data_IF_993548311633
#
_entry.id   IF_993548311633
#
_cell.length_a   1.000
_cell.length_b   1.000
_cell.length_c   1.000
_cell.angle_alpha   90.00
_cell.angle_beta   90.00
_cell.angle_gamma   90.00
#
_symmetry.space_group_name_H-M   'P 1'
#
loop_
_entity.id
_entity.type
_entity.pdbx_description
1 polymer ?
#
# COMPACT_ATOMS: atom_id res chain seq x y z
N UNK A 1 65.56 -8.18 4.91
CA UNK A 1 65.24 -7.41 4.07
C UNK A 1 64.07 -7.85 3.09
N UNK A 2 62.79 -8.26 3.61
CA UNK A 2 61.50 -8.61 3.46
C UNK A 2 60.46 -8.61 3.69
N UNK A 3 60.11 -7.05 3.19
CA UNK A 3 58.48 -6.73 3.77
C UNK A 3 57.58 -5.29 3.06
N UNK A 4 58.01 -5.29 1.57
CA UNK A 4 57.74 -4.36 0.88
C UNK A 4 57.17 -4.42 -0.11
N UNK A 5 57.06 -5.46 -0.63
CA UNK A 5 56.29 -6.68 -1.39
C UNK A 5 55.28 -6.99 -1.48
N UNK A 6 55.02 -7.35 -0.17
CA UNK A 6 53.12 -7.50 -0.04
C UNK A 6 52.19 -6.61 -0.35
N UNK A 7 53.00 -5.20 0.08
CA UNK A 7 51.74 -4.59 0.40
C UNK A 7 51.23 -3.62 -0.50
N UNK A 8 52.21 -3.43 -1.93
CA UNK A 8 51.91 -3.08 -2.72
C UNK A 8 51.09 -4.45 -4.06
N UNK A 9 51.10 -5.56 -4.09
CA UNK A 9 50.05 -6.43 -4.33
C UNK A 9 48.67 -6.20 -4.29
N UNK A 10 48.76 -6.24 -3.14
CA UNK A 10 46.95 -6.58 -2.40
C UNK A 10 46.18 -4.52 -2.72
N UNK A 11 47.24 -3.44 -2.90
CA UNK A 11 46.38 -2.25 -3.02
C UNK A 11 46.43 -2.18 -4.79
N UNK A 12 47.32 -2.75 -5.49
CA UNK A 12 46.75 -2.73 -7.15
C UNK A 12 45.77 -3.43 -7.31
N UNK A 13 45.54 -4.99 -6.64
CA UNK A 13 44.23 -5.74 -7.15
C UNK A 13 43.05 -5.38 -6.44
N UNK A 14 43.45 -3.83 -5.86
CA UNK A 14 41.82 -3.44 -5.19
C UNK A 14 41.37 -2.13 -5.82
N UNK A 15 42.37 -2.09 -6.69
CA UNK A 15 42.31 -0.83 -7.58
C UNK A 15 41.79 -1.19 -8.81
N UNK A 16 42.29 -2.64 -9.55
CA UNK A 16 41.78 -3.51 -10.61
C UNK A 16 40.41 -3.81 -10.26
N UNK A 17 40.07 -3.83 -9.26
CA UNK A 17 39.01 -4.87 -8.54
C UNK A 17 37.53 -3.40 -8.41
N UNK A 18 38.05 -2.35 -8.52
CA UNK A 18 37.53 -0.69 -8.46
C UNK A 18 37.14 -0.73 -9.61
N UNK A 19 38.04 -0.80 -10.77
CA UNK A 19 38.39 -0.22 -12.24
C UNK A 19 37.55 -1.63 -12.77
N UNK A 20 37.34 -2.54 -12.62
CA UNK A 20 36.32 -3.25 -13.01
C UNK A 20 34.84 -3.49 -13.05
N UNK A 21 34.63 -2.58 -11.80
CA UNK A 21 33.07 -2.58 -11.10
C UNK A 21 32.77 -1.52 -11.90
N UNK A 22 33.62 -0.27 -12.10
CA UNK A 22 33.39 0.91 -12.91
C UNK A 22 33.37 0.76 -14.38
N UNK A 23 33.69 -0.28 -15.06
CA UNK A 23 33.73 -0.68 -16.34
C UNK A 23 31.97 -1.44 -16.53
N UNK A 24 31.67 -2.43 -15.22
CA UNK A 24 31.20 -2.98 -15.07
C UNK A 24 29.40 -2.08 -14.67
N UNK A 25 29.61 -1.49 -14.66
CA UNK A 25 28.57 0.42 -14.32
C UNK A 25 28.44 1.19 -15.50
N UNK A 26 29.88 0.98 -16.75
CA UNK A 26 29.33 1.91 -17.73
C UNK A 26 28.76 1.03 -18.46
N UNK A 27 29.04 -0.23 -18.41
CA UNK A 27 28.87 -1.25 -19.61
C UNK A 27 26.79 -1.64 -19.81
N UNK A 28 26.34 -1.23 -18.13
CA UNK A 28 24.73 -1.03 -17.98
C UNK A 28 24.70 0.09 -18.41
N UNK A 29 25.03 0.92 -18.68
CA UNK A 29 24.20 2.13 -19.15
C UNK A 29 23.71 2.44 -20.68
N UNK A 30 22.99 1.14 -21.27
CA UNK A 30 23.15 0.57 -22.42
C UNK A 30 21.24 0.90 -22.26
N UNK A 31 20.69 1.86 -23.30
CA UNK A 31 19.47 2.56 -23.46
C UNK A 31 18.24 1.59 -22.77
N UNK A 32 18.04 2.31 -21.71
CA UNK A 32 16.28 2.26 -21.55
C UNK A 32 15.58 2.52 -23.12
N UNK A 33 14.70 1.78 -23.84
CA UNK A 33 14.03 2.45 -24.51
C UNK A 33 13.11 3.11 -24.13
N UNK A 34 13.06 4.37 -24.06
CA UNK A 34 11.71 4.89 -23.81
C UNK A 34 10.75 4.41 -24.94
N UNK A 35 9.39 3.46 -24.05
CA UNK A 35 8.78 3.35 -25.14
C UNK A 35 7.51 4.42 -24.38
N UNK A 36 7.09 5.31 -25.56
CA UNK A 36 6.42 5.97 -25.78
C UNK A 36 4.93 5.27 -25.05
N UNK A 37 4.22 5.48 -24.40
CA UNK A 37 2.78 4.58 -24.27
C UNK A 37 2.36 4.74 -25.24
N UNK A 38 2.13 3.41 -26.04
CA UNK A 38 1.09 3.31 -27.22
C UNK A 38 -0.13 3.93 -27.04
N UNK A 39 -1.01 4.54 -27.59
CA UNK A 39 -2.27 4.46 -27.29
C UNK A 39 -3.20 3.66 -26.65
N UNK A 40 -2.97 2.62 -26.35
CA UNK A 40 -3.95 1.76 -25.64
C UNK A 40 -5.39 2.32 -25.53
N UNK A 41 -6.51 1.52 -26.91
CA UNK A 41 -7.42 2.43 -26.60
C UNK A 41 -8.16 2.14 -25.24
N UNK A 42 -7.90 3.13 -24.43
CA UNK A 42 -8.63 2.96 -23.47
C UNK A 42 -9.91 3.10 -22.98
N UNK A 43 -10.88 2.05 -22.49
CA UNK A 43 -12.13 2.06 -22.87
C UNK A 43 -11.91 2.95 -21.60
N UNK A 44 -12.60 4.34 -21.65
CA UNK A 44 -13.36 5.31 -20.69
C UNK A 44 -13.77 5.00 -20.06
N UNK A 45 -14.19 4.98 -18.67
CA UNK A 45 -14.64 4.83 -17.72
C UNK A 45 -15.98 5.41 -17.65
N UNK A 46 -17.00 4.61 -17.46
CA UNK A 46 -18.44 5.05 -18.28
C UNK A 46 -18.55 6.36 -17.28
N UNK A 47 -19.45 7.53 -18.14
CA UNK A 47 -19.81 8.81 -17.46
C UNK A 47 -20.05 8.63 -16.24
N UNK A 48 -21.54 7.86 -16.58
CA UNK A 48 -21.95 7.73 -15.38
C UNK A 48 -21.93 6.67 -14.02
N UNK A 49 -20.29 5.74 -14.41
CA UNK A 49 -20.02 4.77 -13.18
C UNK A 49 -19.53 5.45 -11.89
N UNK A 50 -19.98 5.04 -11.00
CA UNK A 50 -20.07 5.81 -9.75
C UNK A 50 -20.43 7.04 -8.92
N UNK A 51 -21.06 7.47 -10.34
CA UNK A 51 -21.77 8.91 -9.76
C UNK A 51 -23.23 8.50 -9.26
N UNK A 52 -23.38 9.62 -8.93
CA UNK A 52 -25.01 9.73 -7.95
C UNK A 52 -25.05 9.21 -6.77
N UNK A 53 -26.01 9.01 -6.21
CA UNK A 53 -26.78 8.49 -4.72
C UNK A 53 -26.06 7.17 -4.81
N UNK A 54 -25.46 6.97 -3.74
CA UNK A 54 -24.95 5.68 -3.31
C UNK A 54 -26.24 4.54 -3.93
N UNK A 55 -26.01 3.39 -4.01
CA UNK A 55 -27.21 2.71 -4.34
C UNK A 55 -27.80 2.06 -2.98
N UNK A 56 -29.47 2.42 -3.35
CA UNK A 56 -30.59 2.46 -2.25
C UNK A 56 -30.45 1.19 -1.44
N UNK A 57 -30.46 -0.23 -1.60
CA UNK A 57 -30.36 -1.19 -1.65
C UNK A 57 -28.78 -1.46 -0.64
N UNK A 58 -27.67 -1.20 -0.75
CA UNK A 58 -26.31 -0.84 0.24
C UNK A 58 -26.65 -0.05 1.41
N UNK A 59 -26.24 -0.36 2.35
CA UNK A 59 -26.28 0.39 4.02
C UNK A 59 -24.86 0.23 4.07
N UNK A 60 -24.25 1.34 4.10
CA UNK A 60 -22.63 1.31 4.29
C UNK A 60 -22.87 1.14 5.70
N UNK A 61 -21.79 0.02 6.26
CA UNK A 61 -21.56 0.01 7.19
C UNK A 61 -19.87 0.27 8.04
N UNK A 62 -19.78 1.09 8.76
CA UNK A 62 -18.38 1.03 9.58
C UNK A 62 -17.94 0.74 10.65
N UNK A 63 -17.41 -0.27 10.38
CA UNK A 63 -17.07 -0.75 11.79
C UNK A 63 -15.21 -0.91 12.21
N UNK A 64 -15.32 0.16 12.99
CA UNK A 64 -13.84 0.47 13.65
C UNK A 64 -13.17 -0.78 14.44
N UNK A 65 -12.06 -0.74 13.92
CA UNK A 65 -11.51 -1.84 14.53
C UNK A 65 -10.74 -1.23 16.08
N UNK A 66 -11.17 -1.36 17.13
CA UNK A 66 -10.31 -1.11 18.80
C UNK A 66 -9.73 -1.71 19.25
N UNK A 67 -8.34 -1.64 18.69
CA UNK A 67 -7.22 -2.66 19.05
C UNK A 67 -7.12 -2.98 20.49
N UNK A 68 -7.46 -2.28 21.28
CA UNK A 68 -7.23 -1.85 23.06
C UNK A 68 -8.21 -3.24 23.46
N UNK A 69 -9.18 -3.40 22.82
CA UNK A 69 -10.11 -4.84 22.95
C UNK A 69 -9.73 -6.02 22.01
N UNK A 70 -8.94 -6.06 21.37
CA UNK A 70 -8.75 -7.26 20.42
C UNK A 70 -7.41 -7.87 21.03
N UNK A 71 -6.82 -9.19 20.40
CA UNK A 71 -5.52 -10.01 21.17
C UNK A 71 -4.64 -9.08 20.51
N UNK A 72 -4.47 -7.88 19.85
CA UNK A 72 -3.66 -7.29 19.69
C UNK A 72 -3.68 -5.78 20.27
N UNK A 73 -3.60 -5.77 21.64
CA UNK A 73 -3.76 -4.49 22.77
C UNK A 73 -2.38 -3.97 22.05
N UNK A 74 -1.32 -4.18 21.75
CA UNK A 74 -0.17 -3.44 21.32
C UNK A 74 -0.60 -2.27 20.34
N UNK A 75 -1.58 -2.27 19.45
CA UNK A 75 -2.06 -1.04 18.46
C UNK A 75 -3.19 -0.77 19.09
N UNK A 76 -3.41 -0.10 20.16
CA UNK A 76 -3.90 0.86 20.79
C UNK A 76 -3.72 2.22 20.43
N UNK A 77 -4.86 2.87 19.97
CA UNK A 77 -4.27 3.91 19.23
C UNK A 77 -4.21 4.17 18.02
N UNK A 78 -4.04 2.72 17.34
CA UNK A 78 -3.64 2.78 15.49
C UNK A 78 -5.30 2.70 15.17
N UNK A 79 -5.25 3.42 13.76
CA UNK A 79 -5.80 2.89 12.82
C UNK A 79 -6.80 2.14 11.89
N UNK A 80 -7.27 1.17 11.92
CA UNK A 80 -8.03 0.02 11.38
C UNK A 80 -9.40 0.69 10.88
N UNK A 81 -9.96 0.52 10.30
CA UNK A 81 -11.57 0.48 10.29
C UNK A 81 -12.39 -0.28 8.61
N UNK A 82 -13.10 -0.97 9.04
CA UNK A 82 -13.87 -1.99 7.58
C UNK A 82 -15.15 -1.00 7.49
N UNK A 83 -15.14 -0.94 6.33
CA UNK A 83 -17.02 -0.13 5.85
C UNK A 83 -17.73 -1.33 4.69
N UNK A 84 -18.37 -1.86 5.49
CA UNK A 84 -18.97 -3.15 4.82
C UNK A 84 -20.13 -1.80 3.64
N UNK A 85 -20.43 -2.91 2.53
CA UNK A 85 -21.81 -2.73 1.87
C UNK A 85 -21.41 -1.09 1.38
N UNK A 86 -20.47 -0.99 0.20
CA UNK A 86 -20.14 0.07 0.11
C UNK A 86 -20.01 0.45 -1.58
N UNK A 87 -19.67 -1.35 -1.99
CA UNK A 87 -20.03 -0.79 -3.98
C UNK A 87 -20.58 -2.13 -3.51
N UNK A 88 -21.69 -2.25 -5.14
CA UNK A 88 -22.45 -3.55 -5.45
C UNK A 88 -21.79 -4.38 -6.07
N UNK A 89 -22.11 -5.45 -6.23
CA UNK A 89 -21.67 -6.74 -7.00
C UNK A 89 -21.27 -6.51 -8.54
N UNK A 90 -21.90 -5.64 -8.98
CA UNK A 90 -21.96 -4.90 -10.33
C UNK A 90 -20.54 -4.04 -10.52
N UNK A 91 -20.83 -3.44 -9.76
CA UNK A 91 -19.86 -1.89 -9.62
C UNK A 91 -18.26 -2.67 -9.58
N UNK A 92 -18.15 -4.05 -8.58
CA UNK A 92 -16.87 -4.78 -8.05
C UNK A 92 -16.04 -5.40 -9.77
N UNK A 93 -17.76 -5.94 -10.34
CA UNK A 93 -17.01 -6.71 -11.02
C UNK A 93 -16.97 -5.71 -12.69
N UNK A 94 -17.63 -4.60 -12.89
CA UNK A 94 -17.03 -3.47 -13.70
C UNK A 94 -15.73 -3.02 -13.73
N UNK A 95 -15.45 -2.84 -12.34
CA UNK A 95 -13.92 -2.40 -12.02
C UNK A 95 -12.83 -3.30 -12.79
N UNK A 96 -13.32 -4.55 -12.12
CA UNK A 96 -12.60 -5.58 -12.59
C UNK A 96 -12.18 -5.92 -14.12
N UNK A 97 -13.36 -5.55 -15.07
CA UNK A 97 -13.74 -5.98 -16.34
C UNK A 97 -12.89 -4.54 -17.01
N UNK A 98 -12.69 -3.15 -16.51
CA UNK A 98 -12.42 -2.20 -16.98
C UNK A 98 -10.83 -1.94 -17.16
N UNK A 99 -10.31 -2.92 -15.60
CA UNK A 99 -8.60 -2.39 -15.01
C UNK A 99 -8.08 -3.73 -16.52
N UNK A 100 -8.80 -4.63 -16.75
CA UNK A 100 -8.29 -5.98 -17.33
C UNK A 100 -8.31 -5.25 -19.08
N UNK A 101 -9.09 -4.76 -19.15
CA UNK A 101 -8.96 -3.52 -20.68
C UNK A 101 -7.92 -3.06 -20.58
N UNK A 102 -7.59 -2.30 -19.89
CA UNK A 102 -5.81 -1.58 -20.01
C UNK A 102 -5.19 -2.24 -20.02
N UNK A 103 -5.35 -3.90 -20.22
CA UNK A 103 -3.64 -4.45 -20.24
C UNK A 103 -3.52 -4.92 -22.22
N UNK A 104 -2.33 -5.40 -22.05
CA UNK A 104 -2.02 -5.75 -23.35
C UNK A 104 -1.04 -7.35 -23.21
N UNK A 105 -1.79 -8.49 -23.51
CA UNK A 105 -3.25 -8.67 -24.49
C UNK A 105 -3.49 -8.33 -22.98
N UNK A 106 -5.16 -8.04 -23.25
CA UNK A 106 -6.30 -8.00 -22.87
C UNK A 106 -6.59 -9.00 -21.57
N UNK A 107 -6.55 -8.46 -20.32
CA UNK A 107 -6.58 -9.31 -19.21
C UNK A 107 -5.71 -9.94 -19.12
N UNK A 108 -4.48 -9.66 -19.13
CA UNK A 108 -3.01 -9.67 -18.44
C UNK A 108 -2.72 -9.48 -17.38
N UNK A 109 -2.69 -10.40 -16.27
CA UNK A 109 -2.13 -9.71 -14.97
C UNK A 109 -0.90 -9.88 -14.81
N UNK A 110 0.16 -9.23 -14.78
CA UNK A 110 1.19 -9.28 -14.88
C UNK A 110 1.92 -9.53 -13.28
N UNK A 111 3.22 -10.34 -13.46
CA UNK A 111 3.58 -11.14 -11.63
C UNK A 111 4.01 -9.25 -10.52
N UNK A 112 3.73 -9.20 -9.86
CA UNK A 112 3.44 -7.89 -8.84
C UNK A 112 5.40 -7.91 -8.13
N UNK A 113 6.35 -7.29 -9.11
CA UNK A 113 7.10 -6.54 -8.17
C UNK A 113 7.46 -5.36 -7.15
N UNK A 114 7.91 -6.19 -6.32
CA UNK A 114 8.21 -5.43 -5.15
C UNK A 114 8.81 -4.45 -5.39
N UNK A 115 8.70 -2.96 -4.80
CA UNK A 115 9.91 -1.41 -4.58
C UNK A 115 10.74 -1.69 -3.09
N UNK A 116 11.98 -1.97 -4.11
CA UNK A 116 12.76 -1.84 -2.16
C UNK A 116 13.44 -0.43 -2.31
N UNK A 117 13.33 0.40 -2.52
CA UNK A 117 13.15 2.33 -2.38
C UNK A 117 14.34 2.29 -3.12
N UNK A 118 14.21 3.75 -3.70
CA UNK A 118 14.82 4.25 -4.90
C UNK A 118 15.04 3.90 -6.20
N UNK A 119 13.84 3.82 -6.38
CA UNK A 119 13.61 3.71 -8.14
C UNK A 119 14.29 2.06 -8.40
N UNK A 120 14.52 1.52 -7.70
CA UNK A 120 14.98 -0.38 -7.83
C UNK A 120 13.96 -1.27 -7.53
N UNK A 121 13.37 -1.83 -8.51
CA UNK A 121 12.73 -3.09 -8.59
C UNK A 121 13.47 -4.25 -8.35
N UNK A 122 13.33 -5.28 -7.61
CA UNK A 122 14.26 -6.54 -7.37
C UNK A 122 12.75 -7.38 -7.27
N UNK A 123 13.18 -8.73 -7.84
CA UNK A 123 12.64 -9.69 -7.94
C UNK A 123 13.06 -10.35 -6.69
N UNK A 124 11.89 -10.20 -5.71
CA UNK A 124 12.04 -11.04 -4.34
C UNK A 124 10.29 -12.09 -4.80
N UNK A 125 11.08 -13.33 -5.41
CA UNK A 125 9.53 -14.07 -5.59
C UNK A 125 9.38 -15.02 -3.84
N UNK A 126 10.55 -14.15 -2.93
CA UNK A 126 9.93 -14.68 -1.32
C UNK A 126 8.94 -14.14 -0.79
N UNK A 127 8.47 -12.14 -1.37
CA UNK A 127 7.99 -11.53 -0.45
C UNK A 127 6.78 -11.34 -0.86
N UNK A 128 6.24 -11.37 -2.11
CA UNK A 128 4.84 -11.44 -2.47
C UNK A 128 4.91 -12.45 -3.78
N UNK A 129 4.07 -12.85 -3.72
CA UNK A 129 3.29 -13.51 -5.32
C UNK A 129 1.92 -13.40 -5.47
N UNK A 130 1.55 -12.33 -6.19
CA UNK A 130 0.46 -12.33 -6.82
C UNK A 130 0.49 -11.80 -8.66
N UNK A 131 -0.91 -11.97 -8.89
CA UNK A 131 -0.64 -11.15 -10.48
C UNK A 131 -1.37 -9.64 -9.91
N UNK A 132 -0.93 -8.44 -10.53
CA UNK A 132 -1.16 -7.23 -10.63
C UNK A 132 -1.49 -6.11 -11.90
N UNK A 133 -2.67 -5.61 -11.91
CA UNK A 133 -2.85 -4.55 -13.02
C UNK A 133 -2.12 -2.94 -12.04
N UNK A 134 -1.89 -2.32 -13.09
CA UNK A 134 -1.59 -0.33 -12.10
C UNK A 134 -2.43 0.20 -13.33
N UNK A 135 -3.58 0.86 -12.86
CA UNK A 135 -4.61 1.72 -13.73
C UNK A 135 -4.49 2.95 -13.22
N UNK A 136 -3.60 3.81 -13.96
CA UNK A 136 -3.62 5.61 -13.54
C UNK A 136 -4.81 5.73 -13.81
N UNK A 137 -5.60 6.19 -12.93
CA UNK A 137 -6.75 6.65 -13.35
C UNK A 137 -7.44 7.63 -11.72
N UNK A 138 -7.20 8.82 -12.60
CA UNK A 138 -7.71 9.92 -11.59
C UNK A 138 -9.34 9.86 -10.90
N UNK A 139 -9.74 9.81 -12.14
CA UNK A 139 -11.70 9.83 -12.07
C UNK A 139 -12.12 9.25 -11.39
N UNK A 140 -11.62 7.64 -11.46
CA UNK A 140 -12.08 6.61 -10.66
C UNK A 140 -11.64 6.76 -9.34
N UNK A 141 -10.51 7.12 -8.81
CA UNK A 141 -9.68 7.47 -7.80
C UNK A 141 -10.68 8.23 -6.92
N UNK A 142 -10.90 9.67 -7.54
CA UNK A 142 -11.94 10.82 -7.17
C UNK A 142 -13.17 10.10 -6.67
N UNK A 143 -13.89 9.23 -7.90
CA UNK A 143 -15.28 9.05 -7.50
C UNK A 143 -15.58 7.89 -6.63
N UNK A 144 -14.35 6.97 -6.17
CA UNK A 144 -14.20 6.62 -5.57
C UNK A 144 -14.02 6.82 -3.76
N UNK A 145 -13.30 7.86 -3.47
CA UNK A 145 -13.11 8.70 -2.44
C UNK A 145 -14.63 9.53 -2.02
N UNK A 146 -15.61 9.98 -3.08
CA UNK A 146 -16.32 11.21 -2.95
C UNK A 146 -17.03 9.66 -1.64
N UNK A 147 -17.34 8.66 -1.98
CA UNK A 147 -18.24 7.66 -1.57
C UNK A 147 -17.75 7.88 -0.02
N UNK A 148 -16.51 7.09 -0.24
CA UNK A 148 -15.93 7.10 0.90
C UNK A 148 -15.86 8.10 2.57
N UNK A 149 -15.25 9.33 1.54
CA UNK A 149 -15.19 10.31 2.76
C UNK A 149 -15.61 10.80 3.32
N UNK A 150 -17.26 10.98 3.12
CA UNK A 150 -18.35 11.53 4.40
C UNK A 150 -18.47 10.16 5.16
N UNK A 151 -18.28 8.77 5.04
CA UNK A 151 -17.77 7.86 6.17
C UNK A 151 -16.63 7.86 7.00
N UNK A 152 -16.21 8.88 6.77
CA UNK A 152 -14.43 8.98 7.89
C UNK A 152 -13.67 9.97 7.99
N UNK A 153 -15.01 11.13 8.72
CA UNK A 153 -14.23 12.45 8.10
C UNK A 153 -13.50 12.70 9.56
N UNK A 154 -13.13 11.83 10.35
CA UNK A 154 -11.65 11.48 11.22
C UNK A 154 -10.17 11.69 10.48
N UNK A 155 -10.39 11.10 9.11
CA UNK A 155 -9.36 11.20 8.25
C UNK A 155 -8.67 12.26 6.88
N UNK A 156 -9.89 13.50 7.36
CA UNK A 156 -10.06 14.65 6.47
C UNK A 156 -8.31 15.59 7.08
N UNK A 157 -8.30 15.32 8.12
CA UNK A 157 -6.95 16.07 8.55
C UNK A 157 -5.82 15.20 9.86
N UNK A 158 -4.83 15.36 9.80
CA UNK A 158 -3.61 14.99 10.98
C UNK A 158 -3.50 16.15 10.84
N UNK A 159 -3.16 16.34 12.58
CA UNK A 159 -2.61 17.05 13.67
C UNK A 159 -1.72 16.41 14.69
N UNK A 160 -0.30 16.74 15.26
CA UNK A 160 0.00 16.20 15.90
C UNK A 160 0.27 14.28 15.97
N UNK A 161 -0.05 13.63 15.21
CA UNK A 161 -0.36 12.23 15.50
C UNK A 161 1.16 11.43 14.71
N UNK A 162 1.78 11.50 16.06
CA UNK A 162 3.22 10.93 15.29
C UNK A 162 3.72 9.48 15.16
N UNK A 163 2.19 8.97 15.96
CA UNK A 163 1.86 7.42 15.45
C UNK A 163 1.65 7.24 14.14
N UNK A 164 1.33 8.25 13.43
CA UNK A 164 0.72 8.24 11.74
C UNK A 164 1.57 8.63 10.95
N UNK A 165 2.33 9.84 11.12
CA UNK A 165 3.04 10.78 10.28
C UNK A 165 4.56 10.60 11.23
N UNK A 166 5.14 10.04 11.79
CA UNK A 166 5.98 10.04 12.84
C UNK A 166 6.68 11.29 13.53
N UNK A 167 7.91 11.06 14.26
CA UNK A 167 8.17 12.53 14.91
C UNK A 167 8.81 13.54 14.41
N UNK A 168 9.19 13.75 13.10
CA UNK A 168 9.32 14.70 12.15
C UNK A 168 7.93 15.62 11.75
N UNK A 169 6.81 15.28 11.05
CA UNK A 169 5.42 16.15 10.83
C UNK A 169 4.93 16.92 12.38
N UNK A 170 5.64 16.13 13.77
CA UNK A 170 5.20 16.57 15.24
C UNK A 170 5.83 17.80 15.41
N UNK A 171 7.41 17.03 15.41
CA UNK A 171 8.24 18.19 15.86
C UNK A 171 8.51 19.34 15.16
N UNK A 172 7.69 19.56 14.21
CA UNK A 172 7.91 20.74 12.75
C UNK A 172 6.38 21.42 12.61
N UNK A 173 5.59 21.00 14.02
CA UNK A 173 4.54 21.62 14.15
C UNK A 173 3.22 21.81 12.33
N UNK A 174 3.31 20.10 11.69
CA UNK A 174 2.79 20.34 10.21
C UNK A 174 1.76 19.81 10.92
N UNK A 175 0.79 20.46 9.74
CA UNK A 175 -0.68 20.02 9.82
C UNK A 175 -0.57 19.07 8.58
N UNK A 176 -1.40 18.17 8.20
CA UNK A 176 -1.59 17.58 7.12
C UNK A 176 -3.19 17.12 6.50
N UNK A 177 -3.60 17.71 4.84
CA UNK A 177 -4.65 18.07 4.97
C UNK A 177 -4.85 16.36 4.03
N UNK A 178 -5.92 16.03 4.22
CA UNK A 178 -6.62 14.50 2.85
C UNK A 178 -6.99 15.52 1.84
N UNK A 179 -6.05 14.84 0.78
CA UNK A 179 -6.23 15.49 -0.83
C UNK A 179 -7.56 14.26 -1.64
N UNK A 180 -7.66 13.51 -1.63
CA UNK A 180 -7.95 12.33 -2.03
C UNK A 180 -7.23 10.73 -2.49
N UNK A 181 -7.79 10.39 -2.50
CA UNK A 181 -7.13 8.65 -3.06
C UNK A 181 -5.92 8.77 -4.02
N UNK A 182 -4.51 8.60 -4.36
CA UNK A 182 -3.71 8.18 -5.60
C UNK A 182 -4.14 7.54 -6.65
N UNK A 183 -4.19 8.45 -7.85
CA UNK A 183 -4.25 8.28 -9.03
C UNK A 183 -3.84 6.76 -9.35
N UNK A 184 -2.98 6.48 -8.97
CA UNK A 184 -2.54 4.99 -9.36
C UNK A 184 -2.75 3.41 -8.40
N UNK A 185 -3.98 3.47 -9.18
CA UNK A 185 -4.84 2.27 -8.70
C UNK A 185 -4.29 1.03 -8.54
N UNK A 186 -3.76 -0.29 -7.62
CA UNK A 186 -3.25 -1.37 -8.21
C UNK A 186 -4.49 -2.57 -7.59
N UNK A 187 -5.21 -2.98 -8.64
CA UNK A 187 -5.58 -4.16 -8.50
C UNK A 187 -4.69 -5.59 -8.39
N UNK A 188 -5.15 -6.16 -7.49
CA UNK A 188 -4.26 -7.38 -7.16
C UNK A 188 -4.90 -8.62 -7.61
N UNK A 189 -4.36 -9.78 -7.98
CA UNK A 189 -4.95 -11.61 -8.00
C UNK A 189 -4.10 -12.08 -7.33
N UNK A 190 -5.04 -12.90 -6.30
CA UNK A 190 -4.16 -14.20 -5.92
C UNK A 190 -5.27 -15.50 -6.12
N UNK A 191 -3.90 -16.47 -6.47
CA UNK A 191 -4.92 -17.51 -6.80
C UNK A 191 -4.25 -18.57 -6.03
N UNK A 192 -4.76 -19.93 -5.79
CA UNK A 192 -4.05 -20.93 -4.78
C UNK A 192 -3.09 -21.12 -4.65
N UNK A 193 -2.18 -20.94 -3.02
CA UNK A 193 -0.87 -20.64 -2.82
C UNK A 193 -0.19 -19.66 -3.35
N UNK A 194 -1.02 -18.60 -2.96
CA UNK A 194 -0.34 -17.22 -3.53
C UNK A 194 -0.78 -15.93 -2.12
N UNK A 195 0.23 -15.30 -1.75
CA UNK A 195 0.37 -14.70 -0.70
C UNK A 195 1.19 -13.38 -0.38
N UNK A 196 1.18 -12.37 0.54
CA UNK A 196 1.86 -10.97 0.81
C UNK A 196 2.69 -11.14 2.14
N UNK A 197 3.42 -11.53 2.31
CA UNK A 197 4.16 -11.73 3.68
C UNK A 197 3.75 -10.74 4.65
N UNK A 198 4.12 -10.95 5.69
CA UNK A 198 3.93 -9.62 7.05
C UNK A 198 4.89 -8.68 6.58
N UNK A 199 3.91 -7.48 6.15
CA UNK A 199 5.11 -6.11 6.36
C UNK A 199 4.37 -4.97 7.19
N UNK A 200 4.81 -3.69 6.96
CA UNK A 200 4.30 -2.84 7.17
C UNK A 200 4.53 -2.11 5.76
N UNK A 201 3.05 -1.17 5.56
CA UNK A 201 2.90 -0.45 4.33
C UNK A 201 3.94 1.15 4.40
N UNK A 202 4.75 1.04 3.34
CA UNK A 202 5.92 2.06 2.62
C UNK A 202 4.62 3.40 2.73
N UNK A 203 5.09 4.58 3.67
CA UNK A 203 4.64 5.96 2.84
C UNK A 203 5.22 6.65 1.71
N UNK A 204 4.11 6.92 0.55
CA UNK A 204 4.40 7.03 -0.81
C UNK A 204 4.52 9.00 -0.68
N UNK A 205 5.62 9.47 -1.43
CA UNK A 205 6.04 10.97 -1.52
C UNK A 205 5.79 10.69 -3.14
N UNK A 206 4.74 11.61 -3.56
CA UNK A 206 4.24 12.17 -4.61
C UNK A 206 5.58 13.18 -5.17
N UNK A 207 5.49 13.51 -6.24
CA UNK A 207 6.57 14.55 -7.06
C UNK A 207 5.97 15.92 -6.04
N UNK A 208 4.59 16.16 -6.23
CA UNK A 208 4.20 17.43 -6.13
C UNK A 208 4.16 17.80 -4.23
N UNK A 209 4.79 17.26 -3.34
CA UNK A 209 5.18 16.82 -2.10
C UNK A 209 3.94 16.33 -1.09
N UNK A 210 2.42 15.84 -1.82
CA UNK A 210 1.81 15.40 -1.36
C UNK A 210 2.25 13.71 -1.07
N UNK A 211 2.26 13.33 0.27
CA UNK A 211 1.95 11.85 0.94
C UNK A 211 1.49 11.05 1.43
N UNK A 212 1.05 9.74 1.16
CA UNK A 212 0.16 9.09 1.88
C UNK A 212 0.50 8.14 3.18
N UNK A 213 -0.18 8.43 3.97
CA UNK A 213 -0.21 7.71 5.32
C UNK A 213 -1.43 6.65 5.54
N UNK A 214 -2.39 6.46 4.76
CA UNK A 214 -3.08 5.32 5.24
C UNK A 214 -3.44 4.31 3.77
N UNK A 215 -3.46 3.02 3.81
CA UNK A 215 -4.25 2.14 2.71
C UNK A 215 -5.23 2.01 2.64
N UNK A 216 -6.00 2.27 1.65
CA UNK A 216 -6.90 1.76 1.27
C UNK A 216 -7.13 0.45 0.31
N UNK A 217 -7.51 -0.15 0.84
CA UNK A 217 -7.66 -1.99 0.61
C UNK A 217 -9.38 -2.32 0.16
N UNK A 218 -10.02 -1.89 -1.55
CA UNK A 218 -11.27 -2.83 -1.87
C UNK A 218 -11.02 -3.96 -1.77
N UNK A 219 -12.07 -4.90 -1.83
CA UNK A 219 -11.83 -6.53 -2.14
C UNK A 219 -13.16 -6.64 -3.03
N UNK A 220 -13.03 -7.02 -4.23
CA UNK A 220 -13.51 -6.94 -5.88
C UNK A 220 -14.20 -8.36 -5.61
N UNK A 221 -13.94 -9.55 -4.80
CA UNK A 221 -14.75 -10.88 -4.80
C UNK A 221 -14.66 -11.34 -3.29
N UNK A 222 -15.52 -12.23 -3.03
CA UNK A 222 -15.52 -12.77 -2.15
C UNK A 222 -15.70 -14.65 -2.31
N UNK A 223 -16.03 -15.16 -0.95
CA UNK A 223 -16.63 -16.70 -1.22
C UNK A 223 -17.57 -17.26 -2.48
N UNK A 224 -18.79 -16.26 -1.92
CA UNK A 224 -19.82 -16.22 -2.98
C UNK A 224 -19.73 -16.06 -4.50
N UNK A 225 -19.23 -15.31 -4.42
CA UNK A 225 -18.85 -14.15 -5.56
C UNK A 225 -17.33 -14.44 -6.48
N UNK A 226 -17.46 -16.11 -6.80
CA UNK A 226 -16.12 -16.33 -7.54
C UNK A 226 -16.47 -17.06 -9.18
N UNK A 227 -15.86 -16.04 -9.92
CA UNK A 227 -15.68 -16.45 -11.22
C UNK A 227 -15.28 -17.92 -11.99
N UNK A 228 -14.43 -18.90 -11.64
CA UNK A 228 -14.73 -19.99 -11.81
C UNK A 228 -15.79 -20.87 -10.92
N UNK A 229 -16.08 -20.63 -10.06
CA UNK A 229 -17.16 -21.74 -9.35
C UNK A 229 -15.90 -22.25 -7.67
N UNK A 230 -14.87 -21.97 -7.57
CA UNK A 230 -14.10 -22.66 -6.67
C UNK A 230 -14.06 -21.23 -5.20
N UNK A 231 -14.43 -21.50 -4.50
CA UNK A 231 -14.15 -21.13 -3.00
C UNK A 231 -13.73 -20.26 -2.83
N UNK A 232 -13.47 -19.15 -2.28
CA UNK A 232 -12.13 -18.65 -1.63
C UNK A 232 -12.22 -19.26 -0.41
N UNK A 233 -10.98 -19.48 -0.16
CA UNK A 233 -10.63 -19.81 1.22
C UNK A 233 -9.32 -19.85 1.43
N UNK A 234 -9.39 -18.88 2.45
CA UNK A 234 -8.23 -18.34 3.51
C UNK A 234 -8.11 -16.84 2.73
N UNK A 235 -6.96 -16.14 2.46
CA UNK A 235 -6.97 -14.98 1.98
C UNK A 235 -7.01 -13.67 2.77
N UNK A 236 -7.59 -13.85 3.63
CA UNK A 236 -7.43 -12.81 4.55
C UNK A 236 -6.36 -11.85 4.47
N UNK A 237 -7.12 -10.25 5.05
CA UNK A 237 -6.15 -9.21 5.67
C UNK A 237 -5.92 -9.64 6.63
N UNK A 238 -4.30 -10.14 6.79
CA UNK A 238 -4.09 -10.04 8.67
C UNK A 238 -2.98 -9.13 9.46
N UNK A 239 -3.65 -8.46 10.26
CA UNK A 239 -2.99 -7.89 11.61
C UNK A 239 -2.22 -8.96 12.68
N UNK A 240 -1.13 -8.81 12.20
CA UNK A 240 -0.14 -9.66 13.03
C UNK A 240 0.48 -9.02 14.16
N UNK A 241 0.41 -9.41 15.65
CA UNK A 241 1.52 -9.39 16.93
C UNK A 241 3.02 -9.20 16.23
N UNK A 242 3.79 -8.48 16.99
CA UNK A 242 4.97 -8.47 16.19
C UNK A 242 5.69 -9.15 16.45
N UNK A 243 5.81 -10.78 17.64
CA UNK A 243 5.77 -11.43 17.70
C UNK A 243 5.27 -12.06 16.98
N UNK A 244 4.37 -12.34 16.05
CA UNK A 244 3.84 -13.32 15.08
C UNK A 244 3.37 -14.25 15.69
N UNK A 245 2.71 -14.52 17.28
CA UNK A 245 1.52 -15.16 17.55
C UNK A 245 0.41 -15.12 18.10
N UNK A 246 0.13 -13.68 18.12
CA UNK A 246 -1.38 -13.08 17.73
C UNK A 246 -1.85 -12.61 15.88
N UNK A 247 -2.93 -12.69 15.96
CA UNK A 247 -3.48 -11.72 14.69
C UNK A 247 -4.70 -11.63 15.14
N UNK A 248 -5.30 -10.66 13.71
CA UNK A 248 -6.94 -10.68 14.16
C UNK A 248 -6.73 -10.50 12.55
N UNK A 249 -7.76 -11.73 11.93
CA UNK A 249 -8.52 -11.30 10.68
C UNK A 249 -9.30 -10.37 10.00
N UNK A 250 -8.88 -9.86 8.74
CA UNK A 250 -10.51 -8.85 8.16
C UNK A 250 -10.28 -9.86 6.62
N UNK A 251 -11.42 -10.82 6.22
CA UNK A 251 -11.89 -11.65 5.92
C UNK A 251 -12.30 -10.73 4.03
N UNK A 252 -11.98 -11.43 3.32
CA UNK A 252 -12.72 -10.78 2.17
C UNK A 252 -14.36 -10.79 2.17
N UNK A 253 -14.92 -9.79 1.99
CA UNK A 253 -16.11 -9.32 1.50
C UNK A 253 -16.16 -8.18 -0.03
N UNK A 254 -16.83 -8.78 -0.74
CA UNK A 254 -16.92 -8.40 -2.19
C UNK A 254 -17.76 -6.71 -1.88
N UNK A 255 -16.87 -5.91 -2.37
CA UNK A 255 -17.83 -4.23 -2.17
C UNK A 255 -17.50 -3.93 -0.88
N UNK A 256 -16.57 -4.17 0.22
CA UNK A 256 -16.34 -3.95 1.07
C UNK A 256 -15.03 -3.55 1.50
N UNK A 257 -14.66 -2.35 2.28
CA UNK A 257 -12.89 -1.43 2.18
C UNK A 257 -12.38 -1.69 3.47
N UNK A 258 -11.34 -2.19 3.82
CA UNK A 258 -10.49 -1.64 4.79
C UNK A 258 -9.63 -0.85 4.61
N UNK A 259 -10.18 0.19 5.47
CA UNK A 259 -8.62 1.32 5.76
C UNK A 259 -7.70 1.26 6.79
N UNK A 260 -6.46 1.21 6.60
CA UNK A 260 -5.49 1.50 8.27
C UNK A 260 -4.47 1.97 7.55
N UNK A 261 -3.79 2.73 8.87
CA UNK A 261 -2.68 3.59 9.03
C UNK A 261 -1.41 2.55 8.49
N UNK A 262 -0.57 2.95 7.62
CA UNK A 262 0.28 3.08 7.06
C UNK A 262 1.60 2.32 8.03
N UNK A 263 2.10 3.22 8.81
CA UNK A 263 2.81 3.50 10.13
C UNK A 263 2.49 1.94 11.16
N UNK A 264 3.37 1.40 11.54
CA UNK A 264 3.31 0.62 12.80
C UNK A 264 2.51 -0.52 12.34
N UNK A 265 1.26 -1.27 11.95
CA UNK A 265 0.47 -1.99 11.50
C UNK A 265 1.35 -3.09 10.44
N UNK A 266 1.73 -3.79 11.38
CA UNK A 266 2.17 -5.26 11.03
C UNK A 266 0.63 -6.62 10.42
N UNK A 267 1.06 -6.16 8.95
CA UNK A 267 -0.12 -6.84 8.23
C UNK A 267 0.18 -7.70 6.93
N UNK A 268 -0.08 -9.10 6.84
CA UNK A 268 -0.16 -9.91 5.66
C UNK A 268 -1.14 -9.65 4.51
N UNK A 269 -1.16 -10.11 3.20
CA UNK A 269 -2.19 -10.66 2.81
C UNK A 269 -2.16 -12.41 3.13
N UNK A 270 -2.84 -13.26 3.64
CA UNK A 270 -2.71 -14.62 4.30
C UNK A 270 -2.83 -14.98 3.10
N UNK A 271 -2.47 -16.82 3.10
CA UNK A 271 -2.39 -17.46 1.93
C UNK A 271 -3.79 -18.04 1.75
N UNK A 272 -4.09 -17.94 0.64
CA UNK A 272 -5.16 -18.01 -0.33
C UNK A 272 -5.06 -19.85 -0.68
N UNK A 273 -6.13 -20.47 0.08
CA UNK A 273 -5.79 -22.08 -0.27
C UNK A 273 -6.66 -22.53 -1.03
N UNK A 274 -7.30 -22.00 -1.96
CA UNK A 274 -8.44 -22.11 -2.76
C UNK A 274 -9.07 -20.88 -3.52
N UNK A 275 -9.55 -21.09 -4.48
CA UNK A 275 -10.01 -20.02 -5.39
C UNK A 275 -9.18 -18.75 -5.68
N UNK A 276 -9.76 -17.70 -5.64
CA UNK A 276 -9.48 -16.59 -6.08
C UNK A 276 -9.52 -15.17 -5.74
N UNK A 277 -8.44 -14.74 -5.14
CA UNK A 277 -9.04 -13.20 -4.67
C UNK A 277 -8.30 -11.92 -5.91
N UNK A 278 -9.54 -11.31 -5.46
CA UNK A 278 -9.16 -9.82 -6.40
C UNK A 278 -9.51 -8.72 -5.53
N UNK A 279 -8.42 -8.12 -5.51
CA UNK A 279 -8.56 -6.42 -5.13
C UNK A 279 -7.89 -5.11 -5.50
N UNK A 280 -8.50 -3.96 -4.78
CA UNK A 280 -7.63 -2.58 -5.51
C UNK A 280 -7.24 -1.90 -4.05
N UNK A 281 -6.40 -1.69 -4.32
CA UNK A 281 -5.28 -1.30 -3.43
C UNK A 281 -5.01 0.12 -3.85
N UNK A 282 -4.97 1.22 -3.22
CA UNK A 282 -4.56 2.68 -3.18
C UNK A 282 -3.96 3.46 -1.82
N UNK A 283 -4.15 4.42 -2.01
CA UNK A 283 -3.42 5.37 -0.13
C UNK A 283 -4.59 6.22 -0.46
N UNK A 284 -4.72 6.87 0.82
CA UNK A 284 -4.79 8.28 1.35
C UNK A 284 -3.72 9.52 1.08
N UNK A 285 -4.06 10.36 -0.14
CA UNK A 285 -3.03 11.36 0.12
C UNK A 285 -3.20 12.19 1.09
N UNK A 286 -2.24 12.83 1.52
CA UNK A 286 -2.51 14.36 2.49
C UNK A 286 -1.08 15.51 1.43
N UNK A 287 -1.44 16.79 1.73
CA UNK A 287 -0.69 17.57 1.38
C UNK A 287 -0.50 18.53 2.99
N UNK A 288 0.60 18.54 2.75
CA UNK A 288 1.08 19.83 3.50
C UNK A 288 0.31 21.21 3.60
N UNK A 289 -0.29 21.40 4.81
CA UNK A 289 -0.81 23.27 5.02
C UNK A 289 -0.23 24.28 5.49
N UNK A 290 -0.79 25.20 5.65
CA UNK A 290 -0.02 26.25 5.93
C UNK A 290 -0.37 26.44 7.09
N UNK A 291 -0.76 25.70 7.96
CA UNK A 291 -1.84 25.64 9.59
C UNK A 291 -0.25 25.12 10.31
N UNK A 292 -0.47 25.90 11.54
CA UNK A 292 0.96 25.05 12.51
C UNK A 292 -0.06 24.55 13.47
N UNK A 293 0.26 23.81 14.05
CA UNK A 293 -0.22 22.48 14.74
C UNK A 293 -0.55 23.10 15.62
N UNK A 294 -1.88 22.95 16.45
CA UNK A 294 -1.75 23.56 18.12
C UNK A 294 -0.66 22.55 19.02
N UNK A 295 -0.34 23.62 19.90
CA UNK A 295 0.93 23.14 20.63
C UNK A 295 0.35 22.02 21.65
N UNK A 296 0.38 21.21 21.17
CA UNK A 296 -0.06 20.02 22.22
C UNK A 296 1.10 19.77 23.91
N UNK A 297 0.20 20.20 24.96
CA UNK A 297 0.82 20.17 26.19
C UNK A 297 1.64 18.88 26.11
N UNK A 298 3.52 18.40 26.64
CA UNK A 298 4.13 17.42 26.88
C UNK A 298 3.56 16.53 27.46
N UNK A 299 2.48 17.09 28.64
CA UNK A 299 1.93 16.00 29.56
C UNK A 299 0.56 15.02 29.16
N UNK A 300 0.20 15.19 27.98
CA UNK A 300 -0.91 14.69 27.48
C UNK A 300 -0.52 13.45 26.26
N UNK A 301 0.81 13.15 26.52
CA UNK A 301 1.31 12.47 24.74
C UNK A 301 1.45 11.44 25.37
N UNK A 302 0.96 10.05 25.27
CA UNK A 302 0.60 8.60 25.53
C UNK A 302 2.50 8.27 25.03
N UNK A 303 2.90 7.69 26.80
CA UNK A 303 4.65 7.71 26.76
C UNK A 303 4.81 6.21 26.17
N UNK A 304 4.03 5.73 25.76
CA UNK A 304 3.90 4.32 24.84
C UNK A 304 3.42 4.58 23.26
N UNK A 305 4.41 4.34 22.80
CA UNK A 305 5.05 3.58 21.45
C UNK A 305 5.62 2.80 21.85
N UNK A 306 5.65 1.37 21.21
CA UNK A 306 6.52 0.40 21.69
C UNK A 306 8.28 0.77 20.75
N UNK A 307 9.24 0.34 21.83
CA UNK A 307 10.86 1.29 21.58
C UNK A 307 11.53 0.97 20.25
N UNK A 308 10.97 -0.02 18.99
CA UNK A 308 10.99 0.17 17.68
C UNK A 308 10.74 1.79 17.15
N UNK A 309 9.75 2.25 17.52
CA UNK A 309 9.22 3.64 16.67
C UNK A 309 10.21 4.79 17.17
N UNK A 310 11.07 4.70 18.11
CA UNK A 310 11.96 5.45 18.45
C UNK A 310 13.65 5.54 17.53
N UNK A 311 13.61 4.18 16.77
CA UNK A 311 14.92 3.71 16.54
C UNK A 311 14.99 3.27 14.54
N UNK A 312 14.61 5.56 14.13
CA UNK A 312 15.48 5.08 13.09
C UNK A 312 16.16 6.94 12.70
N UNK A 313 16.98 6.93 13.20
CA UNK A 313 18.15 8.21 13.30
C UNK A 313 18.66 6.76 12.29
N UNK A 314 19.49 7.91 11.23
CA UNK A 314 20.18 7.74 10.01
C UNK A 314 21.41 6.85 10.68
N UNK A 315 21.51 5.34 9.59
CA UNK A 315 22.27 4.55 10.18
C UNK A 315 22.33 3.91 8.76
N UNK A 316 23.13 4.01 7.62
CA UNK A 316 23.85 3.43 6.90
C UNK A 316 24.31 2.19 7.07
N UNK A 317 23.62 1.14 6.53
CA UNK A 317 24.82 0.21 6.63
C UNK A 317 24.42 -0.65 4.93
#
# INVERSE_FOLDING_TARGET
>A
MASSSARSDTHQALLDDILARRKFNEAMISSNPTSAPAPATAEVLPTDFLLGPHPSELKPKLSRIDFSKTELYEYDGLYATVIDDILSVAECEKIVELAEATTEPKGKWERAMVNIGGGRQAMYEDTRKCGRIIWDTEELARRLWERVEPLVPELSKIEGKASVTGWGPVKWEEVWRCVGLNERLRLLKYVGGEYFKAHCDGMYEAPNKERSYYTLHLYLNDTDHQADGEPLVGGATTFFAHNMERRLDVAPKMGSILIFQQRGLLHAGDDLVSGMKLTLRTDIMYEKTDEVAKKVEPSKVVKRLPAWVKNRRGGTV
#
